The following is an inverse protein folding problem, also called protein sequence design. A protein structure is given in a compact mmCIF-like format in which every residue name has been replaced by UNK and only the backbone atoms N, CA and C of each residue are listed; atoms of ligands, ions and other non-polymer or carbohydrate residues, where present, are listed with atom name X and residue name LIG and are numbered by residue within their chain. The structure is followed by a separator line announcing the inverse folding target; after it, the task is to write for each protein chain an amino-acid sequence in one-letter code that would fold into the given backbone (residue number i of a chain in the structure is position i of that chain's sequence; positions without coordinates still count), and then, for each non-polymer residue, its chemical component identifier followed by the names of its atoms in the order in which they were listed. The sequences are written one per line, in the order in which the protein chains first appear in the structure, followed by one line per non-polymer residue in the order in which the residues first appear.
data_IF_253706571809
#
_entry.id   IF_253706571809
#
_cell.length_a   1.000
_cell.length_b   1.000
_cell.length_c   1.000
_cell.angle_alpha   90.00
_cell.angle_beta   90.00
_cell.angle_gamma   90.00
#
_symmetry.space_group_name_H-M   'P 1'
#
loop_
_entity.id
_entity.type
_entity.pdbx_description
1 polymer ?
#
# COMPACT_ATOMS: atom_id res chain seq x y z
N UNK A 1 19.85 3.00 -15.01
CA UNK A 1 18.60 3.63 -14.88
C UNK A 1 18.50 4.61 -14.28
N UNK A 2 16.84 5.37 -14.97
CA UNK A 2 16.86 6.98 -14.37
C UNK A 2 17.36 7.12 -12.68
N UNK A 3 17.43 6.00 -11.82
CA UNK A 3 17.88 6.41 -10.44
C UNK A 3 19.64 6.18 -10.14
N UNK A 4 20.62 5.60 -11.14
CA UNK A 4 21.77 5.97 -11.29
C UNK A 4 22.27 6.76 -11.95
N UNK A 5 21.19 7.46 -13.12
CA UNK A 5 22.36 8.53 -13.51
C UNK A 5 21.49 10.07 -12.55
N UNK A 6 20.46 9.68 -11.38
CA UNK A 6 19.84 10.61 -10.25
C UNK A 6 21.26 10.76 -8.76
N UNK A 7 21.95 9.46 -8.81
CA UNK A 7 22.71 8.99 -8.31
C UNK A 7 24.45 9.93 -8.78
N UNK A 8 24.87 9.54 -9.71
CA UNK A 8 25.50 10.43 -10.27
C UNK A 8 25.54 11.88 -10.38
N UNK A 9 24.18 12.27 -10.40
CA UNK A 9 23.79 13.89 -10.53
C UNK A 9 24.62 14.28 -9.02
N UNK A 10 23.58 13.37 -8.11
CA UNK A 10 24.01 13.46 -6.81
C UNK A 10 25.52 13.16 -6.01
N UNK A 11 26.45 13.19 -6.76
CA UNK A 11 27.47 12.79 -6.29
C UNK A 11 27.91 11.56 -5.21
N UNK A 12 26.55 10.83 -5.35
CA UNK A 12 26.47 9.24 -4.34
C UNK A 12 27.36 8.38 -4.56
N UNK A 13 28.08 7.81 -3.82
CA UNK A 13 29.02 7.02 -4.10
C UNK A 13 28.40 5.58 -3.02
N UNK A 14 28.48 4.12 -3.77
CA UNK A 14 28.34 3.32 -3.39
C UNK A 14 26.73 3.13 -3.00
N UNK A 15 26.42 3.04 -3.80
CA UNK A 15 24.61 2.94 -4.98
C UNK A 15 24.23 1.73 -4.32
N UNK A 16 22.78 1.49 -3.29
CA UNK A 16 22.71 0.25 -3.86
C UNK A 16 21.03 -0.23 -3.97
N UNK A 17 20.78 -1.07 -4.88
CA UNK A 17 19.44 -0.96 -4.90
C UNK A 17 18.41 -2.17 -4.35
N UNK A 18 17.42 -1.88 -3.41
CA UNK A 18 16.72 -3.19 -2.64
C UNK A 18 15.39 -3.36 -3.50
N UNK A 19 14.45 -4.30 -3.49
CA UNK A 19 13.18 -4.55 -3.97
C UNK A 19 12.27 -3.84 -2.78
N UNK A 20 11.18 -3.12 -3.41
CA UNK A 20 10.26 -2.73 -2.32
C UNK A 20 9.58 -3.34 -1.09
N UNK A 21 9.10 -4.42 -1.49
CA UNK A 21 8.79 -5.59 -0.70
C UNK A 21 9.77 -6.44 0.29
N UNK A 22 11.14 -6.58 0.00
CA UNK A 22 11.84 -6.86 1.19
C UNK A 22 12.08 -6.09 2.02
N UNK A 23 12.41 -4.16 1.75
CA UNK A 23 12.39 -3.25 2.81
C UNK A 23 10.45 -3.54 3.41
N UNK A 24 9.94 -3.39 3.08
CA UNK A 24 8.17 -3.10 3.73
C UNK A 24 8.57 -4.71 4.68
N UNK A 25 8.75 -5.93 4.95
CA UNK A 25 8.79 -7.17 5.16
C UNK A 25 9.36 -6.78 6.21
N UNK A 26 10.93 -6.43 6.64
CA UNK A 26 11.93 -5.81 7.39
C UNK A 26 11.75 -4.93 8.63
N UNK A 27 10.91 -4.07 7.90
CA UNK A 27 10.05 -2.75 8.41
C UNK A 27 9.40 -3.19 9.29
N UNK A 28 8.26 -3.96 8.87
CA UNK A 28 7.32 -4.85 9.97
C UNK A 28 7.60 -5.87 10.28
N UNK A 29 9.32 -5.83 10.75
CA UNK A 29 9.43 -6.78 11.78
C UNK A 29 9.47 -8.53 11.59
N UNK A 30 9.43 -8.97 10.25
CA UNK A 30 9.25 -10.00 9.57
C UNK A 30 10.50 -10.83 9.45
N UNK A 31 10.48 -11.78 9.97
CA UNK A 31 11.83 -12.66 10.41
C UNK A 31 11.47 -13.24 8.43
N UNK A 32 12.61 -12.87 7.75
CA UNK A 32 13.55 -13.64 6.54
C UNK A 32 13.71 -14.67 6.35
N UNK A 33 13.15 -15.99 6.30
CA UNK A 33 14.11 -17.06 6.35
C UNK A 33 13.92 -18.12 4.98
N UNK A 34 14.46 -19.07 4.45
CA UNK A 34 14.20 -20.26 3.34
C UNK A 34 13.31 -20.93 4.04
N UNK A 35 13.05 -21.26 5.19
CA UNK A 35 11.83 -22.30 5.91
C UNK A 35 10.34 -21.68 5.68
N UNK A 36 10.55 -20.76 6.22
CA UNK A 36 9.62 -19.77 6.45
C UNK A 36 9.26 -18.04 5.43
N UNK A 37 8.60 -18.71 3.95
CA UNK A 37 8.24 -17.47 3.40
C UNK A 37 7.94 -16.25 3.72
N UNK A 38 7.74 -15.32 3.53
CA UNK A 38 6.95 -14.28 3.86
C UNK A 38 6.15 -13.13 2.77
N UNK A 39 4.70 -13.18 3.36
CA UNK A 39 3.79 -12.59 2.08
C UNK A 39 3.74 -11.04 2.53
N UNK A 40 3.70 -10.43 1.61
CA UNK A 40 3.73 -8.72 1.46
C UNK A 40 2.86 -8.34 0.92
N UNK A 41 2.25 -7.51 0.97
CA UNK A 41 1.87 -6.00 0.36
C UNK A 41 1.92 -4.75 1.27
N UNK A 42 2.73 -3.94 0.26
CA UNK A 42 3.07 -2.55 0.53
C UNK A 42 2.09 -1.75 -0.20
N UNK A 43 0.94 -1.06 0.18
CA UNK A 43 0.11 -0.14 -0.30
C UNK A 43 0.35 1.31 -0.10
N UNK A 44 1.17 1.48 -0.78
CA UNK A 44 1.58 2.96 -0.97
C UNK A 44 0.82 4.24 -1.69
N UNK A 45 0.98 5.32 -1.91
CA UNK A 45 0.40 6.05 -2.58
C UNK A 45 0.31 6.26 -4.29
N UNK A 46 1.47 6.05 -4.92
CA UNK A 46 1.29 5.83 -6.29
C UNK A 46 0.98 4.49 -6.70
N UNK A 47 2.02 3.22 -6.16
CA UNK A 47 1.47 2.31 -6.50
C UNK A 47 1.61 1.09 -5.27
N UNK A 48 1.48 -0.20 -5.89
CA UNK A 48 0.98 -1.71 -4.76
C UNK A 48 1.75 -2.57 -4.74
N UNK A 49 2.63 -2.93 -3.83
CA UNK A 49 3.44 -4.41 -4.23
C UNK A 49 2.95 -5.44 -3.23
N UNK A 50 2.91 -6.34 -4.03
CA UNK A 50 2.63 -7.78 -3.65
C UNK A 50 4.03 -8.60 -3.94
N UNK A 51 4.27 -9.78 -2.70
CA UNK A 51 5.23 -10.44 -3.10
C UNK A 51 5.29 -11.56 -2.10
N UNK A 52 5.74 -13.10 -2.36
CA UNK A 52 6.56 -13.59 -1.13
C UNK A 52 7.73 -13.84 -1.14
N UNK A 53 8.25 -13.62 -0.24
CA UNK A 53 9.79 -13.77 -0.33
C UNK A 53 10.42 -14.84 0.48
N UNK A 54 11.48 -14.85 0.24
CA UNK A 54 12.81 -16.05 0.72
C UNK A 54 13.83 -14.95 0.83
N UNK A 55 14.77 -15.79 1.86
CA UNK A 55 16.04 -15.22 1.91
C UNK A 55 16.59 -15.23 0.92
N UNK A 56 16.64 -16.01 -0.09
CA UNK A 56 17.28 -15.93 -1.12
C UNK A 56 17.11 -15.29 -2.44
N UNK A 57 15.35 -14.78 -2.60
CA UNK A 57 15.07 -13.99 -3.32
C UNK A 57 13.14 -14.16 -3.33
N UNK A 58 12.73 -13.25 -4.48
CA UNK A 58 11.58 -13.15 -4.29
C UNK A 58 10.84 -14.52 -4.93
N UNK A 59 10.39 -15.32 -4.79
CA UNK A 59 9.35 -16.27 -4.92
C UNK A 59 8.39 -15.96 -5.91
N UNK A 60 7.56 -14.97 -5.55
CA UNK A 60 6.45 -14.71 -6.84
C UNK A 60 6.07 -13.33 -6.37
N UNK A 61 6.13 -12.21 -6.91
CA UNK A 61 5.14 -10.96 -6.94
C UNK A 61 5.30 -9.64 -8.21
N UNK A 62 4.42 -8.93 -7.55
CA UNK A 62 3.92 -8.31 -8.99
C UNK A 62 3.71 -7.21 -8.44
N UNK A 63 3.90 -6.01 -9.14
CA UNK A 63 3.53 -4.07 -8.79
C UNK A 63 2.41 -3.88 -9.47
N UNK A 64 1.69 -3.20 -8.73
CA UNK A 64 0.81 -2.76 -9.66
C UNK A 64 0.71 -1.02 -9.23
N UNK A 65 0.70 0.43 -10.21
CA UNK A 65 -0.02 1.49 -10.87
C UNK A 65 -1.06 2.07 -10.09
N UNK A 66 -1.56 1.42 -8.57
CA UNK A 66 -2.42 1.94 -8.20
C UNK A 66 -2.15 2.08 -6.55
N UNK A 67 -2.60 2.93 -5.71
CA UNK A 67 -2.73 3.09 -4.27
C UNK A 67 -3.41 4.21 -3.88
N UNK A 68 -3.08 5.07 -3.04
CA UNK A 68 -3.70 5.42 -2.21
C UNK A 68 -3.90 7.23 -2.95
N UNK A 69 -2.95 7.73 -4.39
CA UNK A 69 -3.45 9.06 -5.18
C UNK A 69 -4.77 8.26 -6.21
N UNK A 70 -4.88 7.49 -6.88
CA UNK A 70 -6.35 7.09 -7.57
C UNK A 70 -7.63 6.60 -6.79
N UNK A 71 -7.22 6.37 -5.71
CA UNK A 71 -8.41 6.92 -4.54
C UNK A 71 -8.67 7.89 -3.79
N UNK A 72 -7.87 8.83 -3.97
CA UNK A 72 -7.68 10.36 -4.05
C UNK A 72 -8.59 11.25 -5.30
N UNK A 73 -8.06 10.54 -6.31
CA UNK A 73 -8.76 11.07 -7.84
C UNK A 73 -9.98 10.70 -7.99
N UNK A 74 -10.72 9.09 -7.49
CA UNK A 74 -12.20 9.04 -7.87
C UNK A 74 -12.88 9.70 -6.51
N UNK A 75 -12.13 9.84 -5.23
CA UNK A 75 -12.88 10.71 -4.55
C UNK A 75 -13.02 12.42 -5.04
N UNK A 76 -12.40 12.86 -5.47
CA UNK A 76 -12.44 14.08 -5.89
C UNK A 76 -13.27 13.76 -7.02
N UNK A 77 -13.36 13.29 -7.45
CA UNK A 77 -14.82 12.49 -9.35
C UNK A 77 -15.83 12.57 -8.47
N UNK A 78 -15.99 11.69 -7.64
CA UNK A 78 -17.40 11.49 -6.85
C UNK A 78 -17.66 12.85 -5.86
N UNK A 79 -17.34 13.77 -5.18
CA UNK A 79 -17.69 14.62 -4.73
C UNK A 79 -17.99 15.35 -5.49
N UNK A 80 -17.14 16.09 -7.07
CA UNK A 80 -17.61 16.87 -8.27
C UNK A 80 -19.01 16.62 -9.05
N UNK A 81 -19.16 14.78 -8.66
CA UNK A 81 -20.35 14.37 -9.54
C UNK A 81 -21.90 14.77 -8.83
N UNK A 82 -21.64 14.58 -7.39
CA UNK A 82 -22.50 13.94 -6.03
C UNK A 82 -23.12 15.16 -5.63
N UNK A 83 -21.52 16.39 -5.70
CA UNK A 83 -21.74 17.67 -5.02
C UNK A 83 -21.63 18.58 -5.51
N UNK A 84 -21.53 18.47 -7.07
CA UNK A 84 -20.87 20.02 -7.90
C UNK A 84 -20.42 20.56 -7.08
N UNK A 85 -19.03 20.15 -6.28
CA UNK A 85 -17.97 20.46 -5.78
C UNK A 85 -16.70 20.00 -6.83
N UNK A 86 -15.80 20.75 -6.94
CA UNK A 86 -14.71 20.44 -7.39
C UNK A 86 -13.88 20.79 -6.57
N UNK A 87 -13.09 19.81 -5.97
CA UNK A 87 -12.00 19.69 -4.75
C UNK A 87 -10.50 19.31 -5.40
N UNK A 88 -10.06 19.95 -4.66
CA UNK A 88 -8.20 19.53 -5.36
C UNK A 88 -7.82 18.19 -4.60
N UNK A 89 -7.07 17.52 -4.72
CA UNK A 89 -5.96 16.42 -4.37
C UNK A 89 -5.55 16.64 -2.67
N UNK A 90 -5.27 17.21 -2.66
CA UNK A 90 -4.73 17.86 -0.73
C UNK A 90 -6.66 17.71 0.14
N UNK A 91 -7.40 18.17 -0.60
CA UNK A 91 -9.09 17.95 -0.16
C UNK A 91 -9.30 16.69 -0.02
N UNK A 92 -8.90 16.03 -1.05
CA UNK A 92 -9.69 14.47 -1.47
C UNK A 92 -8.44 13.82 -0.39
N UNK A 93 -7.58 13.76 -0.36
CA UNK A 93 -6.96 13.02 0.33
C UNK A 93 -7.17 13.36 2.46
N UNK A 94 -7.46 14.17 2.40
CA UNK A 94 -7.81 15.05 3.81
C UNK A 94 -9.27 13.66 3.50
N UNK A 95 -10.24 13.95 3.07
CA UNK A 95 -11.62 13.37 3.05
C UNK A 95 -11.30 11.66 3.27
N UNK A 96 -10.13 10.94 2.63
CA UNK A 96 -10.06 9.89 2.65
C UNK A 96 -9.29 9.64 4.10
N UNK A 97 -8.70 10.28 4.39
CA UNK A 97 -7.90 10.20 6.10
C UNK A 97 -8.85 10.02 6.87
N UNK A 98 -9.74 10.55 7.33
CA UNK A 98 -10.51 11.46 8.34
C UNK A 98 -11.71 10.37 7.83
N UNK A 99 -12.48 10.31 7.09
CA UNK A 99 -13.45 9.59 7.07
C UNK A 99 -13.74 8.38 5.78
N UNK A 100 -12.79 8.23 5.52
CA UNK A 100 -12.32 7.16 4.21
C UNK A 100 -12.31 5.67 5.36
N UNK A 101 -13.03 4.46 5.12
CA UNK A 101 -13.35 3.27 5.91
C UNK A 101 -13.52 1.98 4.86
N UNK A 102 -13.07 1.01 5.14
CA UNK A 102 -13.24 -0.36 4.68
C UNK A 102 -14.25 -0.94 5.29
N UNK A 103 -14.90 -0.35 6.22
CA UNK A 103 -16.20 -1.04 7.31
C UNK A 103 -17.14 -0.56 6.52
N UNK A 104 -18.61 -1.54 6.01
CA UNK A 104 -19.73 -1.52 5.44
C UNK A 104 -20.41 -0.43 6.49
N UNK A 105 -20.47 -0.66 7.78
CA UNK A 105 -21.26 0.35 8.70
C UNK A 105 -20.06 1.88 8.76
N UNK A 106 -19.26 2.38 8.07
CA UNK A 106 -18.61 3.56 7.83
C UNK A 106 -19.36 4.78 8.00
N UNK A 107 -19.13 5.05 9.87
CA UNK A 107 -20.28 6.40 9.93
C UNK A 107 -19.16 8.16 9.93
N UNK A 108 -19.40 8.96 9.28
CA UNK A 108 -18.79 10.30 9.76
C UNK A 108 -19.14 10.88 8.51
N UNK A 109 -18.88 12.13 8.98
CA UNK A 109 -19.06 13.18 7.47
C UNK A 109 -17.75 14.64 7.92
N UNK A 110 -17.50 14.94 7.14
CA UNK A 110 -16.39 16.00 7.13
C UNK A 110 -16.72 17.12 5.88
N UNK A 111 -16.27 18.06 6.25
CA UNK A 111 -16.66 19.28 5.47
C UNK A 111 -15.54 19.28 4.44
N UNK A 112 -15.95 19.36 2.79
CA UNK A 112 -14.91 19.30 1.53
C UNK A 112 -15.02 21.09 1.39
N UNK A 113 -14.07 21.46 1.03
CA UNK A 113 -14.24 23.23 0.47
C UNK A 113 -13.05 22.72 -0.74
N UNK A 114 -13.79 23.98 -1.49
CA UNK A 114 -13.62 23.65 -2.74
C UNK A 114 -14.21 24.49 -3.90
N UNK A 115 -14.62 24.51 -4.90
CA UNK A 115 -15.15 25.49 -6.33
C UNK A 115 -16.99 24.68 -6.23
N UNK A 116 -17.73 25.31 -6.34
CA UNK A 116 -18.86 25.26 -6.82
C UNK A 116 -18.86 25.30 -8.43
N UNK A 117 -18.92 24.23 -9.06
CA UNK A 117 -18.73 24.45 -10.26
C UNK A 117 -20.33 24.53 -10.98
N UNK A 118 -21.12 24.73 -10.60
CA UNK A 118 -22.46 25.31 -11.06
C UNK A 118 -22.57 26.80 -11.25
N UNK A 119 -21.61 27.26 -10.02
CA UNK A 119 -22.21 28.89 -9.52
C UNK A 119 -20.59 30.00 -9.41
N UNK A 120 -19.53 28.76 -9.66
CA UNK A 120 -17.88 29.11 -10.31
C UNK A 120 -17.79 30.31 -9.03
N UNK A 121 -17.67 29.83 -7.31
CA UNK A 121 -17.58 30.17 -6.72
C UNK A 121 -16.77 29.17 -5.38
N UNK A 122 -15.87 29.49 -4.33
CA UNK A 122 -15.63 28.99 -3.29
C UNK A 122 -16.92 28.95 -2.13
N UNK A 123 -17.12 27.29 -1.89
CA UNK A 123 -17.76 26.29 -1.48
C UNK A 123 -17.21 25.86 -0.37
N UNK A 124 -18.42 25.67 0.83
CA UNK A 124 -17.62 24.40 1.49
C UNK A 124 -19.17 23.54 1.16
N UNK A 125 -18.90 21.61 1.45
CA UNK A 125 -19.78 21.10 1.68
C UNK A 125 -19.77 19.79 2.21
N UNK A 126 -20.73 19.28 3.05
CA UNK A 126 -20.90 17.64 3.53
C UNK A 126 -20.21 16.90 3.60
N UNK A 127 -19.56 15.96 3.36
CA UNK A 127 -19.60 14.69 2.51
C UNK A 127 -19.31 13.41 3.56
N UNK A 128 -19.98 12.38 3.10
CA UNK A 128 -20.35 11.60 4.25
C UNK A 128 -19.51 10.42 4.06
N UNK A 129 -18.94 9.24 5.10
CA UNK A 129 -18.02 8.41 4.70
C UNK A 129 -18.56 7.33 3.56
N UNK A 130 -19.94 6.94 3.57
CA UNK A 130 -20.72 6.31 2.74
C UNK A 130 -20.65 6.58 1.22
N UNK A 131 -20.59 8.23 0.74
CA UNK A 131 -20.54 8.86 -0.45
C UNK A 131 -18.87 8.04 -1.24
N UNK A 132 -18.17 8.10 -0.14
CA UNK A 132 -16.74 8.14 -0.87
C UNK A 132 -16.35 6.42 -0.82
N UNK A 133 -17.50 5.48 0.03
CA UNK A 133 -16.63 4.06 0.51
C UNK A 133 -16.34 3.39 -0.84
N UNK A 134 -16.90 3.15 -1.82
CA UNK A 134 -16.56 2.41 -3.17
C UNK A 134 -15.42 3.25 -3.95
N UNK A 135 -14.92 4.54 -3.33
CA UNK A 135 -14.10 4.84 -4.13
C UNK A 135 -12.58 4.35 -3.47
N UNK A 136 -12.78 3.65 -2.30
CA UNK A 136 -11.89 2.78 -1.69
C UNK A 136 -11.71 1.60 -1.34
N UNK A 137 -12.91 0.82 -1.54
CA UNK A 137 -13.29 -0.62 -1.71
C UNK A 137 -12.79 -1.15 -2.79
N UNK A 138 -12.63 -0.39 -4.33
CA UNK A 138 -12.79 -0.99 -5.30
C UNK A 138 -11.18 -1.28 -5.91
N UNK A 139 -10.15 -0.39 -5.16
CA UNK A 139 -8.77 -0.27 -4.50
C UNK A 139 -8.42 -1.83 -4.02
N UNK A 140 -8.90 -1.96 -3.02
CA UNK A 140 -8.66 -3.42 -1.77
C UNK A 140 -9.34 -4.49 -2.60
N UNK A 141 -10.49 -4.73 -3.87
CA UNK A 141 -10.85 -5.54 -4.36
C UNK A 141 -9.72 -5.92 -5.47
N UNK A 142 -9.27 -5.05 -6.22
CA UNK A 142 -8.41 -5.63 -7.16
C UNK A 142 -6.78 -5.60 -6.40
N UNK A 143 -6.56 -5.17 -5.37
CA UNK A 143 -5.06 -5.75 -4.06
C UNK A 143 -5.30 -7.22 -4.19
N UNK A 144 -6.83 -7.64 -3.45
CA UNK A 144 -7.16 -8.89 -3.26
C UNK A 144 -6.95 -9.72 -4.72
N UNK A 145 -7.67 -9.49 -5.60
CA UNK A 145 -7.31 -9.99 -7.19
C UNK A 145 -5.90 -10.85 -7.52
N UNK A 146 -5.03 -9.36 -6.94
CA UNK A 146 -3.72 -9.87 -7.64
C UNK A 146 -2.94 -10.55 -6.56
N UNK A 147 -3.59 -10.67 -5.56
CA UNK A 147 -2.84 -11.32 -4.41
C UNK A 147 -2.88 -12.61 -4.30
N UNK A 148 -4.41 -12.56 -4.92
CA UNK A 148 -4.76 -14.35 -5.26
C UNK A 148 -3.86 -14.99 -6.31
N UNK A 149 -3.67 -13.99 -7.49
CA UNK A 149 -3.00 -14.26 -8.02
C UNK A 149 -1.87 -14.49 -8.33
N UNK A 150 -1.01 -13.98 -7.13
CA UNK A 150 0.52 -14.59 -6.88
C UNK A 150 0.16 -15.94 -6.08
N UNK A 151 -1.04 -16.01 -5.31
CA UNK A 151 -0.81 -17.06 -4.26
C UNK A 151 -1.17 -18.48 -5.22
N UNK A 152 -1.93 -18.18 -6.23
CA UNK A 152 -2.31 -19.48 -7.07
C UNK A 152 -0.90 -20.19 -7.94
N UNK A 153 0.10 -19.25 -8.14
CA UNK A 153 1.00 -19.42 -8.81
C UNK A 153 2.04 -20.27 -7.55
N UNK A 154 1.97 -19.87 -6.67
CA UNK A 154 3.28 -20.51 -5.43
C UNK A 154 3.44 -22.53 -5.52
N UNK A 155 4.17 -22.91 -5.72
CA UNK A 155 3.92 -24.88 -4.87
C UNK A 155 3.34 -24.57 -3.92
N UNK A 156 3.34 -26.14 -3.69
CA UNK A 156 2.03 -26.47 -2.96
C UNK A 156 2.86 -25.96 -1.62
N UNK A 157 3.81 -26.27 -1.38
CA UNK A 157 4.72 -26.15 0.05
C UNK A 157 5.07 -24.67 0.77
N UNK A 158 5.07 -23.98 0.01
CA UNK A 158 5.50 -22.40 -0.28
C UNK A 158 4.04 -21.70 0.16
N UNK A 159 2.80 -22.52 -0.23
CA UNK A 159 1.31 -21.61 -0.45
C UNK A 159 0.75 -22.10 1.23
N UNK A 160 1.31 -23.78 1.64
CA UNK A 160 1.01 -23.80 2.62
C UNK A 160 1.52 -23.00 4.06
N UNK A 161 2.52 -22.43 3.69
CA UNK A 161 3.80 -22.04 4.28
C UNK A 161 3.30 -20.23 4.74
N UNK A 162 2.56 -19.59 3.80
CA UNK A 162 2.23 -18.39 3.73
C UNK A 162 1.01 -18.68 4.24
N UNK A 163 -0.17 -19.46 3.97
CA UNK A 163 -1.27 -19.68 4.90
C UNK A 163 -1.23 -19.46 5.96
N UNK A 164 0.02 -20.86 6.65
CA UNK A 164 0.19 -20.25 8.22
C UNK A 164 0.60 -19.17 8.50
N UNK A 165 1.67 -18.43 7.89
CA UNK A 165 2.37 -17.18 8.70
C UNK A 165 0.97 -16.04 8.44
N UNK A 166 0.35 -16.11 7.23
CA UNK A 166 -0.64 -15.18 7.30
C UNK A 166 0.47 -13.92 6.33
N UNK A 167 -0.63 -12.39 5.82
CA UNK A 167 0.10 -11.60 5.10
C UNK A 167 0.66 -10.36 6.10
N UNK A 168 1.54 -9.50 5.93
CA UNK A 168 2.51 -8.49 6.20
C UNK A 168 1.91 -7.26 5.52
N UNK A 169 0.57 -6.69 5.90
CA UNK A 169 0.59 -5.43 5.41
C UNK A 169 0.98 -3.78 5.84
N UNK A 170 1.72 -3.36 4.60
CA UNK A 170 2.59 -2.16 5.00
C UNK A 170 1.84 -0.94 3.89
N UNK A 171 2.57 0.42 3.92
CA UNK A 171 2.54 1.22 3.13
C UNK A 171 1.35 1.90 3.80
N UNK A 172 1.31 3.18 3.36
CA UNK A 172 0.40 4.56 4.01
C UNK A 172 -1.07 4.02 4.01
N UNK A 173 -1.96 3.48 3.07
CA UNK A 173 -2.99 2.90 3.06
C UNK A 173 -3.36 1.86 3.81
N UNK A 174 -2.43 0.62 4.51
CA UNK A 174 -3.21 0.61 5.27
C UNK A 174 -2.90 1.22 6.63
N UNK A 175 -3.12 1.86 6.35
CA UNK A 175 -3.83 3.01 7.57
C UNK A 175 -5.17 3.28 8.20
N UNK A 176 -5.91 3.20 7.01
CA UNK A 176 -7.33 3.08 6.60
C UNK A 176 -8.28 2.53 7.62
N UNK A 177 -8.89 2.76 8.14
CA UNK A 177 -9.57 1.64 9.25
C UNK A 177 -10.13 0.50 8.56
N UNK A 178 -10.60 -0.41 9.25
CA UNK A 178 -10.31 -1.70 8.79
C UNK A 178 -9.92 -2.54 7.61
N UNK A 179 -8.56 -1.87 7.41
CA UNK A 179 -7.99 -2.55 5.90
C UNK A 179 -7.80 -3.67 6.43
N UNK A 180 -6.96 -4.28 7.19
CA UNK A 180 -6.26 -5.58 7.51
C UNK A 180 -7.55 -6.43 7.80
N UNK A 181 -8.75 -6.18 8.48
CA UNK A 181 -10.04 -7.11 8.27
C UNK A 181 -10.81 -6.89 7.24
N UNK A 182 -10.33 -6.27 5.93
CA UNK A 182 -10.94 -6.29 4.55
C UNK A 182 -10.57 -7.41 4.16
N UNK A 183 -9.36 -7.13 3.75
CA UNK A 183 -8.13 -7.96 3.05
C UNK A 183 -8.46 -9.56 4.10
N UNK A 184 -8.20 -9.52 4.95
CA UNK A 184 -8.03 -11.03 6.47
C UNK A 184 -9.43 -11.68 5.85
N UNK A 185 -10.85 -11.11 5.64
CA UNK A 185 -11.82 -11.70 5.33
C UNK A 185 -11.94 -11.74 3.72
N UNK A 186 -11.51 -11.19 2.68
CA UNK A 186 -11.70 -11.29 1.28
C UNK A 186 -10.29 -12.73 1.34
N UNK A 187 -9.44 -12.75 1.66
CA UNK A 187 -8.39 -13.80 1.16
C UNK A 187 -8.15 -14.83 2.01
N UNK A 188 -8.99 -14.81 3.19
CA UNK A 188 -9.02 -15.84 3.93
C UNK A 188 -8.33 -16.12 5.03
N UNK A 189 -7.12 -15.04 5.04
CA UNK A 189 -6.23 -15.20 5.78
C UNK A 189 -5.37 -14.29 6.98
N UNK A 190 -4.69 -15.13 7.66
CA UNK A 190 -4.61 -13.66 8.60
C UNK A 190 -3.48 -12.83 8.14
N UNK A 191 -3.97 -11.27 8.24
CA UNK A 191 -4.01 -9.85 7.96
C UNK A 191 -2.78 -9.26 9.42
N UNK A 192 -1.38 -8.79 9.08
CA UNK A 192 -0.93 -8.23 10.09
C UNK A 192 -0.69 -6.74 9.57
N UNK A 193 -0.84 -5.72 10.18
CA UNK A 193 -0.41 -4.20 9.63
C UNK A 193 0.59 -4.28 10.54
N UNK A 194 1.59 -3.60 10.09
CA UNK A 194 3.23 -2.94 10.74
C UNK A 194 2.62 -1.47 11.94
N UNK A 195 3.35 -1.55 12.99
CA UNK A 195 2.76 -0.84 13.64
C UNK A 195 2.97 0.63 13.06
N UNK A 196 4.32 1.22 11.73
CA UNK A 196 3.95 2.18 11.47
C UNK A 196 4.30 1.79 10.07
N UNK A 197 3.22 1.66 9.42
CA UNK A 197 2.85 1.19 7.89
C UNK A 197 3.40 2.06 7.03
N UNK A 198 3.44 3.23 7.07
CA UNK A 198 3.56 4.15 6.50
C UNK A 198 5.25 4.31 6.62
N UNK A 199 6.10 4.27 7.33
CA UNK A 199 7.60 4.32 7.23
C UNK A 199 8.12 2.91 7.13
N UNK A 200 7.48 1.50 7.35
CA UNK A 200 8.13 0.23 7.22
C UNK A 200 9.52 0.26 6.09
N UNK A 201 9.22 0.91 4.73
CA UNK A 201 10.07 0.53 3.65
C UNK A 201 11.15 0.98 4.04
N UNK A 202 11.24 2.21 5.00
CA UNK A 202 12.55 3.47 5.14
C UNK A 202 13.06 2.62 6.55
N UNK A 203 12.38 1.88 7.30
CA UNK A 203 12.99 1.34 9.04
C UNK A 203 13.25 0.13 8.37
N UNK A 204 12.75 -0.48 6.99
CA UNK A 204 13.70 -1.96 6.98
C UNK A 204 14.83 -1.77 5.85
N UNK A 205 14.98 -0.31 5.36
CA UNK A 205 16.02 -0.16 4.82
C UNK A 205 17.33 0.03 6.06
N UNK A 206 16.87 0.57 6.96
CA UNK A 206 17.94 0.96 7.83
C UNK A 206 18.59 -0.22 8.73
N UNK A 207 17.56 -1.47 8.54
CA UNK A 207 17.65 -2.84 9.24
C UNK A 207 18.21 -3.65 8.21
N UNK A 208 18.23 -3.41 6.83
CA UNK A 208 18.80 -4.15 5.70
C UNK A 208 20.52 -3.57 5.49
N UNK A 209 20.68 -2.75 5.87
CA UNK A 209 22.03 -1.74 6.29
C UNK A 209 22.68 -2.70 7.61
N UNK A 210 22.10 -3.04 8.56
CA UNK A 210 22.92 -3.84 9.64
C UNK A 210 22.95 -5.24 9.33
N UNK A 211 21.95 -5.86 8.68
CA UNK A 211 22.22 -7.44 8.11
C UNK A 211 23.20 -7.27 7.35
N UNK A 212 24.31 -7.61 6.94
CA UNK A 212 25.27 -7.95 6.38
C UNK A 212 25.03 -9.13 5.40
N UNK A 213 24.54 -10.31 6.03
CA UNK A 213 24.36 -11.31 5.00
C UNK A 213 23.26 -11.39 4.45
N UNK A 214 21.98 -10.65 4.52
CA UNK A 214 21.12 -10.53 4.25
C UNK A 214 21.08 -9.18 3.15
N UNK A 215 21.76 -8.40 3.09
CA UNK A 215 22.58 -7.08 2.34
C UNK A 215 23.11 -7.64 1.13
N UNK A 216 23.63 -8.45 1.53
CA UNK A 216 24.59 -8.80 0.19
C UNK A 216 23.81 -9.99 -0.71
N UNK A 217 23.08 -10.56 0.04
CA UNK A 217 21.65 -11.45 -0.90
C UNK A 217 20.43 -11.24 -1.53
N UNK A 218 20.24 -9.53 -0.90
CA UNK A 218 19.33 -8.56 -1.51
C UNK A 218 19.42 -7.82 -2.53
N UNK A 219 20.38 -6.75 -1.95
CA UNK A 219 21.03 -5.56 -2.80
C UNK A 219 21.81 -6.02 -4.01
N UNK A 220 21.30 -5.39 -4.84
CA UNK A 220 22.01 -5.39 -6.30
C UNK A 220 22.75 -4.24 -6.57
N UNK A 221 24.46 -4.11 -6.38
CA UNK A 221 25.33 -3.00 -6.43
C UNK A 221 25.05 -2.99 -8.24
N UNK A 222 25.46 -1.80 -8.74
CA UNK A 222 25.89 -1.42 -9.93
C UNK A 222 27.48 -1.89 -10.12
#
# INVERSE_FOLDING_TARGET
SAYSLLAEECRLKNVYFAEVPYLAALGGEAVISDSEPVFVMDMGGGNTNIAVLSSEGIIAGLSMNIGGNNMDADIAGRVEKIKSLRVGALTAERLKNEIGSLSSEARGATVAEGINVLQFRPAGVSVQAGEIADCISVYFDKAVEYASYVLKGLPAEVAAAVNKNGLYLSGGVAKLPYAAEYLSRKLEMRVRTCAEPQYAVITGAGALLRDKKLFKNICLSE
#
